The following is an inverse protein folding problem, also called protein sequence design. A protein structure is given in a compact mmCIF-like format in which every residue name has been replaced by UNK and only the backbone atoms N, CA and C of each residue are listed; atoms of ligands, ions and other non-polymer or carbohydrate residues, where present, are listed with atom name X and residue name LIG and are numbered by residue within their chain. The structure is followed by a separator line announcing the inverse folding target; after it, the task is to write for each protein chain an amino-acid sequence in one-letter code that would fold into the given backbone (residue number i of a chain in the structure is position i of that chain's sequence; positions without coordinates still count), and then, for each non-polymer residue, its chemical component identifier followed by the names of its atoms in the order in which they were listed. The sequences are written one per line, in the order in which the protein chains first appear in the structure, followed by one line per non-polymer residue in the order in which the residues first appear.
data_IF_821953781982
#
_entry.id   IF_821953781982
#
_cell.length_a   1.000
_cell.length_b   1.000
_cell.length_c   1.000
_cell.angle_alpha   90.00
_cell.angle_beta   90.00
_cell.angle_gamma   90.00
#
_symmetry.space_group_name_H-M   'P 1'
#
loop_
_entity.id
_entity.type
_entity.pdbx_description
1 polymer ?
#
# COMPACT_ATOMS: atom_id res chain seq x y z
N UNK A 1 -72.17 6.37 -22.34
CA UNK A 1 -72.31 7.26 -23.31
C UNK A 1 -71.32 7.86 -23.08
N UNK A 2 -70.83 8.36 -24.25
CA UNK A 2 -70.01 9.54 -24.91
C UNK A 2 -68.56 9.36 -24.71
N UNK A 3 -67.62 9.00 -25.09
CA UNK A 3 -67.28 9.19 -26.33
C UNK A 3 -66.69 10.48 -26.82
N UNK A 4 -65.30 10.79 -27.10
CA UNK A 4 -64.60 11.97 -27.67
C UNK A 4 -63.27 11.32 -27.97
N UNK A 5 -62.54 11.13 -28.79
CA UNK A 5 -61.74 11.36 -29.86
C UNK A 5 -60.66 12.06 -29.43
N UNK A 6 -59.30 11.79 -29.78
CA UNK A 6 -58.61 12.23 -31.00
C UNK A 6 -57.93 13.50 -30.57
N UNK A 7 -56.38 13.04 -30.33
CA UNK A 7 -55.50 13.90 -31.96
C UNK A 7 -54.14 13.34 -31.92
N UNK A 8 -53.64 13.09 -32.82
CA UNK A 8 -51.86 13.11 -33.02
C UNK A 8 -51.48 14.15 -33.62
N UNK A 9 -50.91 14.68 -32.98
CA UNK A 9 -49.59 15.69 -33.69
C UNK A 9 -48.21 14.83 -33.70
N UNK A 10 -48.34 14.64 -35.12
CA UNK A 10 -46.62 14.44 -35.49
C UNK A 10 -45.91 15.75 -36.16
N UNK A 11 -44.81 15.67 -35.03
CA UNK A 11 -43.66 16.92 -35.85
C UNK A 11 -42.54 16.52 -35.89
N UNK A 12 -42.10 15.99 -37.36
CA UNK A 12 -41.20 16.13 -37.65
C UNK A 12 -40.07 17.20 -38.21
N UNK A 13 -38.99 17.46 -37.48
CA UNK A 13 -38.18 18.38 -37.69
C UNK A 13 -36.59 18.07 -37.67
N UNK A 14 -35.76 17.67 -38.70
CA UNK A 14 -34.81 17.82 -39.31
C UNK A 14 -33.63 18.15 -38.30
N UNK A 15 -32.49 17.06 -38.53
CA UNK A 15 -31.17 17.78 -38.15
C UNK A 15 -30.54 18.65 -38.95
N UNK A 16 -29.31 19.13 -38.30
CA UNK A 16 -28.37 19.16 -39.34
C UNK A 16 -26.98 18.73 -39.24
N UNK A 17 -26.84 17.93 -39.82
CA UNK A 17 -25.47 17.71 -39.97
C UNK A 17 -24.56 18.82 -40.32
N UNK A 18 -23.14 19.19 -38.96
CA UNK A 18 -22.07 19.49 -39.63
C UNK A 18 -20.90 19.00 -39.19
N UNK A 19 -20.64 18.74 -40.56
CA UNK A 19 -18.96 17.77 -41.19
C UNK A 19 -18.56 19.46 -40.80
N UNK A 20 -17.57 19.26 -39.95
CA UNK A 20 -15.94 20.67 -40.26
C UNK A 20 -14.37 19.76 -39.17
N UNK A 21 -13.95 19.00 -40.10
CA UNK A 21 -12.72 19.43 -41.00
C UNK A 21 -11.91 19.52 -39.98
N UNK A 22 -11.28 17.94 -40.52
CA UNK A 22 -9.60 17.54 -40.15
C UNK A 22 -8.75 18.78 -40.63
N UNK A 23 -7.69 19.45 -39.31
CA UNK A 23 -6.84 19.78 -39.88
C UNK A 23 -5.45 19.42 -38.62
N UNK A 24 -4.85 18.37 -39.76
CA UNK A 24 -4.09 18.23 -38.83
C UNK A 24 -2.56 19.49 -38.22
N UNK A 25 -2.09 19.27 -37.27
CA UNK A 25 -1.05 20.13 -36.98
C UNK A 25 -0.10 18.57 -35.99
N UNK A 26 0.92 18.45 -36.64
CA UNK A 26 1.89 17.34 -36.03
C UNK A 26 2.50 18.52 -34.87
N UNK A 27 2.54 17.37 -33.84
CA UNK A 27 3.34 18.01 -32.48
C UNK A 27 4.27 17.15 -32.79
N UNK A 28 5.40 17.78 -32.06
CA UNK A 28 6.39 17.22 -31.63
C UNK A 28 6.86 15.81 -30.61
N UNK A 29 7.35 14.61 -31.47
CA UNK A 29 7.71 13.82 -30.50
C UNK A 29 8.25 13.95 -28.86
N UNK A 30 7.20 14.08 -27.86
CA UNK A 30 7.53 14.10 -26.66
C UNK A 30 7.84 12.58 -26.17
N UNK A 31 8.51 11.96 -25.74
CA UNK A 31 8.59 11.14 -25.02
C UNK A 31 7.55 10.33 -23.89
N UNK A 32 6.58 9.48 -24.54
CA UNK A 32 5.09 9.39 -24.07
C UNK A 32 5.46 7.99 -23.27
N UNK A 33 5.53 8.15 -22.19
CA UNK A 33 5.24 6.90 -21.11
C UNK A 33 3.38 6.92 -21.29
N UNK A 34 3.14 5.58 -21.55
CA UNK A 34 1.66 5.42 -22.09
C UNK A 34 1.05 5.27 -20.66
N UNK A 35 0.64 6.74 -20.41
CA UNK A 35 -0.44 6.62 -18.89
C UNK A 35 -1.29 6.93 -19.20
N UNK A 36 -1.94 5.58 -18.77
CA UNK A 36 -3.32 4.87 -18.73
C UNK A 36 -3.68 5.63 -17.38
N UNK A 37 -4.32 6.63 -17.23
CA UNK A 37 -4.86 6.99 -16.19
C UNK A 37 -6.59 7.05 -16.31
N UNK A 38 -7.40 6.15 -15.74
CA UNK A 38 -8.45 6.17 -15.33
C UNK A 38 -9.31 6.16 -14.41
N UNK A 39 -10.43 7.71 -14.16
CA UNK A 39 -11.05 7.41 -12.70
C UNK A 39 -12.26 6.33 -13.02
N UNK A 40 -12.22 5.34 -12.31
CA UNK A 40 -13.34 4.45 -12.27
C UNK A 40 -14.54 5.32 -11.57
N UNK A 41 -15.44 3.82 -12.30
CA UNK A 41 -17.10 5.30 -11.95
C UNK A 41 -17.00 5.19 -10.82
N UNK A 42 -16.45 4.61 -9.38
CA UNK A 42 -16.77 5.34 -7.88
C UNK A 42 -16.17 6.24 -7.66
N UNK A 43 -15.50 6.94 -8.48
CA UNK A 43 -14.37 7.85 -8.51
C UNK A 43 -13.00 7.75 -7.91
N UNK A 44 -13.04 6.38 -7.66
CA UNK A 44 -11.34 5.90 -7.33
C UNK A 44 -10.82 5.99 -8.56
N UNK A 45 -9.11 6.43 -7.94
CA UNK A 45 -7.99 6.77 -8.45
C UNK A 45 -7.11 5.28 -9.36
N UNK A 46 -7.58 5.21 -10.50
CA UNK A 46 -6.54 3.83 -11.10
C UNK A 46 -5.42 4.32 -12.28
N UNK A 47 -4.46 3.97 -12.28
CA UNK A 47 -3.22 4.62 -12.84
C UNK A 47 -2.42 2.93 -12.90
N UNK A 48 -1.87 2.68 -14.12
CA UNK A 48 -1.01 1.91 -14.79
C UNK A 48 -0.30 2.32 -15.58
N UNK A 49 1.41 2.42 -14.84
CA UNK A 49 2.41 2.86 -16.03
C UNK A 49 3.46 1.17 -16.17
N UNK A 50 3.65 1.77 -17.18
CA UNK A 50 5.54 0.72 -17.83
C UNK A 50 6.14 1.55 -17.24
N UNK A 51 6.60 2.47 -17.15
CA UNK A 51 7.66 2.95 -16.76
C UNK A 51 7.51 4.60 -15.62
N UNK A 52 8.68 5.26 -15.13
CA UNK A 52 8.00 6.55 -14.71
C UNK A 52 7.81 6.14 -13.43
N UNK A 53 7.62 7.32 -12.60
CA UNK A 53 6.83 8.04 -11.51
C UNK A 53 5.42 7.93 -11.27
N UNK A 54 4.58 7.52 -10.46
CA UNK A 54 3.32 7.90 -10.29
C UNK A 54 2.75 9.19 -9.24
N UNK A 55 2.44 10.46 -9.16
CA UNK A 55 2.38 11.06 -7.86
C UNK A 55 0.88 11.42 -7.75
N UNK A 56 0.08 10.83 -6.82
CA UNK A 56 -1.34 11.14 -6.15
C UNK A 56 -1.34 11.72 -5.50
N UNK A 57 -1.94 13.35 -5.18
CA UNK A 57 -1.79 14.21 -4.18
C UNK A 57 -3.08 13.84 -3.44
N UNK A 58 -4.28 13.83 -4.13
CA UNK A 58 -5.35 13.05 -3.21
C UNK A 58 -6.19 11.72 -4.02
N UNK A 59 -6.76 11.25 -3.26
CA UNK A 59 -7.81 9.65 -3.16
C UNK A 59 -8.47 9.50 -2.48
N UNK A 60 -9.47 10.39 -2.37
CA UNK A 60 -10.54 10.34 -1.09
C UNK A 60 -11.89 8.64 -1.12
N UNK A 61 -11.86 8.26 -2.52
CA UNK A 61 -12.61 7.14 -2.83
C UNK A 61 -12.27 5.92 -2.97
N UNK A 62 -10.66 5.93 -3.02
CA UNK A 62 -9.50 5.05 -3.25
C UNK A 62 -8.41 5.40 -3.95
N UNK A 63 -7.15 4.19 -4.38
CA UNK A 63 -6.57 4.07 -5.05
C UNK A 63 -5.93 3.01 -5.11
N UNK A 64 -5.38 2.93 -6.91
CA UNK A 64 -5.64 1.49 -7.48
C UNK A 64 -4.19 1.99 -8.28
N UNK A 65 -2.85 1.89 -8.31
CA UNK A 65 -1.58 2.24 -9.00
C UNK A 65 -1.08 1.49 -9.03
N UNK A 66 -0.42 1.57 -9.99
CA UNK A 66 0.38 0.24 -10.44
C UNK A 66 1.58 1.02 -11.35
N UNK A 67 2.98 0.72 -11.12
CA UNK A 67 4.34 0.73 -12.15
C UNK A 67 4.91 -0.34 -12.12
N UNK A 68 5.65 -0.23 -13.40
CA UNK A 68 6.55 -1.26 -13.83
C UNK A 68 8.46 -0.54 -12.83
N UNK A 69 8.16 0.68 -13.21
CA UNK A 69 9.89 1.12 -13.19
C UNK A 69 10.44 2.12 -11.72
N UNK A 70 9.18 3.09 -11.57
CA UNK A 70 8.56 3.80 -10.89
C UNK A 70 8.63 4.20 -9.28
N UNK A 71 9.01 4.63 -8.78
CA UNK A 71 8.67 5.13 -7.24
C UNK A 71 6.94 5.81 -7.40
N UNK A 72 6.39 5.48 -6.45
CA UNK A 72 4.45 5.92 -5.95
C UNK A 72 4.99 6.36 -5.21
N UNK A 73 4.47 7.75 -5.29
CA UNK A 73 4.06 8.77 -4.27
C UNK A 73 2.43 9.35 -3.43
N UNK A 74 1.97 9.03 -2.41
CA UNK A 74 0.50 9.63 -2.62
C UNK A 74 0.21 10.31 -1.31
N UNK A 75 -0.51 11.33 -1.74
CA UNK A 75 0.00 12.30 -0.22
C UNK A 75 -1.14 12.05 0.71
N UNK A 76 -2.86 11.57 0.19
CA UNK A 76 -3.90 10.88 1.03
C UNK A 76 -4.65 10.04 0.41
N UNK A 77 -4.72 9.30 1.00
CA UNK A 77 -6.03 7.90 0.82
C UNK A 77 -6.94 8.14 1.58
N UNK A 78 -8.39 8.20 1.11
CA UNK A 78 -9.50 7.95 2.40
C UNK A 78 -10.37 6.67 2.72
N UNK A 79 -10.20 5.86 1.61
CA UNK A 79 -11.31 4.38 1.56
C UNK A 79 -10.11 3.33 1.45
N UNK A 80 -9.63 3.23 0.49
CA UNK A 80 -8.19 2.28 0.28
C UNK A 80 -7.22 2.28 -0.54
N UNK A 81 -5.66 2.07 -0.29
CA UNK A 81 -4.65 2.25 -1.34
C UNK A 81 -4.68 0.60 -1.67
N UNK A 82 -4.67 0.21 -3.04
CA UNK A 82 -3.45 -0.50 -3.22
C UNK A 82 -2.91 -0.42 -3.99
N UNK A 83 -1.18 -0.42 -3.86
CA UNK A 83 -0.44 -0.08 -4.45
C UNK A 83 0.92 -1.15 -4.73
N UNK A 84 1.26 -1.11 -6.36
CA UNK A 84 2.67 -1.92 -6.60
C UNK A 84 3.94 -1.38 -7.33
N UNK A 85 4.74 -1.84 -7.30
CA UNK A 85 5.74 -1.40 -8.20
C UNK A 85 6.94 -2.08 -8.73
N UNK A 86 7.62 -2.55 -9.32
CA UNK A 86 8.70 -3.30 -9.39
C UNK A 86 10.23 -2.76 -8.65
N UNK A 87 10.63 -1.62 -9.33
CA UNK A 87 11.39 -1.20 -9.45
C UNK A 87 11.53 0.19 -8.11
N UNK A 88 10.84 1.04 -8.14
CA UNK A 88 10.28 2.08 -6.60
C UNK A 88 10.28 1.78 -5.71
N UNK A 89 10.30 2.71 -4.64
CA UNK A 89 9.61 2.97 -3.21
C UNK A 89 8.36 2.94 -3.82
N UNK A 90 7.67 2.86 -2.37
CA UNK A 90 6.27 3.57 -2.33
C UNK A 90 6.35 4.58 -1.22
N UNK A 91 5.45 5.75 -1.23
CA UNK A 91 5.62 6.71 -0.06
C UNK A 91 3.87 7.39 -0.33
N UNK A 92 3.42 6.72 1.21
CA UNK A 92 2.13 7.34 1.53
C UNK A 92 2.21 8.45 2.60
N UNK A 93 1.29 9.65 2.75
CA UNK A 93 1.84 10.70 3.63
C UNK A 93 0.34 10.59 4.62
N UNK A 94 -0.77 9.97 4.18
CA UNK A 94 -2.26 10.20 5.12
C UNK A 94 -2.79 8.77 4.52
N UNK A 95 -3.11 7.98 5.15
CA UNK A 95 -3.77 6.44 4.72
C UNK A 95 -5.21 6.61 5.96
N UNK A 96 -6.05 6.97 5.55
CA UNK A 96 -6.97 7.07 6.62
C UNK A 96 -7.96 5.12 6.66
N UNK A 97 -7.97 4.93 5.65
CA UNK A 97 -8.20 3.42 4.86
C UNK A 97 -7.16 2.16 5.03
N UNK A 98 -7.66 0.78 3.90
CA UNK A 98 -6.65 0.29 4.11
C UNK A 98 -5.60 0.42 3.32
N UNK A 99 -4.30 0.02 4.07
CA UNK A 99 -3.27 -0.01 2.67
C UNK A 99 -2.72 -1.54 2.33
N UNK A 100 -2.65 -1.78 1.02
CA UNK A 100 -2.07 -3.26 0.33
C UNK A 100 -0.86 -2.37 -0.30
N UNK A 101 0.33 -2.38 -0.02
CA UNK A 101 1.53 -1.34 -0.49
C UNK A 101 2.51 -3.16 -0.76
N UNK A 102 2.87 -3.30 -2.05
CA UNK A 102 4.16 -4.52 -2.66
C UNK A 102 5.25 -3.56 -3.19
N UNK A 103 6.46 -3.86 -3.13
CA UNK A 103 7.54 -2.76 -4.24
C UNK A 103 8.64 -4.78 -3.94
N UNK A 104 8.88 -4.75 -5.12
CA UNK A 104 9.94 -5.86 -5.89
C UNK A 104 11.73 -4.97 -5.18
N UNK A 105 11.44 -3.89 -5.21
CA UNK A 105 12.41 -3.18 -5.14
C UNK A 105 13.09 -2.22 -4.30
N UNK A 106 12.38 -1.22 -3.88
CA UNK A 106 12.59 0.34 -3.29
C UNK A 106 11.98 -0.70 -1.15
N UNK A 107 12.08 0.30 -0.71
CA UNK A 107 11.10 0.58 0.42
C UNK A 107 9.80 1.15 0.29
N UNK A 108 8.95 0.86 1.81
CA UNK A 108 7.64 1.35 1.79
C UNK A 108 7.64 2.37 2.91
N UNK A 109 7.14 3.56 2.81
CA UNK A 109 6.84 4.40 3.77
C UNK A 109 5.66 4.59 3.91
N UNK A 110 5.00 5.05 5.40
CA UNK A 110 3.91 5.02 5.13
C UNK A 110 3.91 6.13 6.83
N UNK A 111 3.80 7.19 6.03
CA UNK A 111 3.51 8.13 7.41
C UNK A 111 2.70 8.60 8.45
N UNK A 112 1.39 8.24 7.59
CA UNK A 112 0.26 8.05 9.00
C UNK A 112 -0.79 7.04 8.37
N UNK A 113 -0.59 6.23 9.07
CA UNK A 113 -1.91 5.19 8.97
C UNK A 113 -2.87 5.33 10.21
N UNK A 114 -4.51 5.14 9.36
CA UNK A 114 -5.49 4.67 10.80
C UNK A 114 -5.92 3.35 10.56
N UNK A 115 -6.13 2.92 9.33
CA UNK A 115 -6.50 1.34 9.03
C UNK A 115 -5.75 0.17 8.85
N UNK A 116 -6.27 -0.75 8.70
CA UNK A 116 -5.38 -2.01 8.08
C UNK A 116 -4.15 -1.63 6.86
N UNK A 117 -2.96 -2.09 7.66
CA UNK A 117 -1.90 -1.80 6.30
C UNK A 117 -1.31 -3.30 6.55
N UNK A 118 -1.13 -3.67 4.78
CA UNK A 118 -0.24 -4.70 4.63
C UNK A 118 0.77 -3.98 3.80
N UNK A 119 1.64 -4.12 4.02
CA UNK A 119 3.13 -3.42 3.29
C UNK A 119 4.25 -5.08 3.10
N UNK A 120 4.39 -4.86 1.75
CA UNK A 120 5.43 -6.15 1.62
C UNK A 120 6.32 -5.79 0.56
N UNK A 121 7.74 -5.63 1.33
CA UNK A 121 9.02 -5.25 0.02
C UNK A 121 9.98 -6.61 0.04
N UNK A 122 10.73 -6.67 -1.22
CA UNK A 122 11.49 -7.65 -1.57
C UNK A 122 12.90 -7.38 -1.48
N UNK A 123 13.33 -6.19 -1.31
CA UNK A 123 14.59 -5.16 -1.29
C UNK A 123 15.19 -4.70 -0.43
N UNK A 124 13.50 -3.45 0.34
CA UNK A 124 13.80 -2.40 1.01
C UNK A 124 13.33 -2.59 2.02
N UNK A 125 13.66 -1.31 3.15
CA UNK A 125 13.19 -1.38 4.16
C UNK A 125 11.72 -1.17 4.40
N UNK A 126 10.65 -1.41 5.31
CA UNK A 126 9.51 -0.60 5.55
C UNK A 126 9.28 0.13 6.51
N UNK A 127 8.34 1.15 6.88
CA UNK A 127 8.99 2.40 8.13
C UNK A 127 6.78 2.40 8.00
N UNK A 128 6.31 2.52 8.35
CA UNK A 128 4.58 2.90 9.22
C UNK A 128 4.58 3.06 10.52
N UNK A 129 4.28 4.72 10.33
CA UNK A 129 3.40 5.11 11.87
C UNK A 129 1.97 4.89 11.74
N UNK A 130 1.77 3.80 12.65
CA UNK A 130 0.17 3.84 12.98
C UNK A 130 -0.35 4.96 13.86
N UNK A 131 -1.11 5.93 13.61
CA UNK A 131 -2.21 6.77 14.33
C UNK A 131 -3.69 6.25 15.04
N UNK A 132 -3.98 7.32 15.32
CA UNK A 132 -5.24 6.86 15.83
C UNK A 132 -5.87 6.49 17.20
N UNK A 133 -7.00 6.68 17.69
CA UNK A 133 -7.61 5.97 18.86
C UNK A 133 -8.95 5.27 18.31
N UNK A 134 -9.14 4.49 16.83
CA UNK A 134 -10.26 4.10 16.73
C UNK A 134 -10.19 2.70 17.29
N UNK A 135 -11.94 2.78 17.58
CA UNK A 135 -11.99 0.72 18.02
C UNK A 135 -12.16 -0.20 16.90
N UNK A 136 -12.39 0.49 15.76
CA UNK A 136 -12.09 -0.55 14.67
C UNK A 136 -10.74 -1.85 14.42
N UNK A 137 -11.16 -2.92 14.09
CA UNK A 137 -10.07 -3.78 14.24
C UNK A 137 -9.01 -3.22 12.94
N UNK A 138 -7.57 -3.48 13.61
CA UNK A 138 -6.41 -2.77 12.26
C UNK A 138 -5.60 -3.55 12.45
N UNK A 139 -5.52 -4.66 11.35
CA UNK A 139 -4.23 -5.71 11.43
C UNK A 139 -3.46 -4.94 10.81
N UNK A 140 -2.50 -5.39 11.33
CA UNK A 140 -1.02 -5.14 10.72
C UNK A 140 -0.14 -6.06 9.85
N UNK A 141 0.36 -6.24 8.77
CA UNK A 141 1.44 -7.37 8.11
C UNK A 141 2.35 -6.39 7.45
N UNK A 142 3.42 -6.84 7.95
CA UNK A 142 5.06 -6.29 6.91
C UNK A 142 5.75 -6.89 7.13
N UNK A 143 6.37 -7.27 5.91
CA UNK A 143 7.55 -8.26 4.92
C UNK A 143 8.19 -7.76 4.63
N UNK A 144 9.68 -7.65 4.75
CA UNK A 144 10.71 -7.65 4.07
C UNK A 144 11.96 -8.55 4.04
N UNK A 145 12.15 -8.67 2.36
CA UNK A 145 13.15 -9.85 2.57
C UNK A 145 14.18 -9.26 2.11
N UNK A 146 14.85 -8.32 2.31
CA UNK A 146 15.53 -7.87 2.52
C UNK A 146 16.44 -6.12 3.26
N UNK A 147 15.60 -5.76 4.07
CA UNK A 147 15.41 -4.79 4.83
C UNK A 147 15.11 -4.34 6.34
N UNK A 148 15.14 -3.42 7.25
CA UNK A 148 14.91 -3.42 8.67
C UNK A 148 13.09 -3.03 8.43
N UNK A 149 12.61 -3.31 9.41
CA UNK A 149 10.92 -2.87 9.34
C UNK A 149 10.63 -2.16 11.23
N UNK A 150 10.25 -1.00 10.50
CA UNK A 150 10.04 0.03 11.86
C UNK A 150 8.83 -0.01 11.44
N UNK A 151 7.86 -0.08 13.16
CA UNK A 151 6.71 0.51 13.21
C UNK A 151 6.83 0.92 14.62
N UNK A 152 5.98 2.08 14.41
CA UNK A 152 5.45 3.01 14.96
C UNK A 152 4.15 3.04 15.62
N UNK A 153 3.58 2.47 16.79
CA UNK A 153 2.15 2.58 17.32
C UNK A 153 1.69 3.65 18.79
N UNK A 154 0.73 4.01 18.48
CA UNK A 154 0.06 4.39 20.09
C UNK A 154 0.22 3.68 20.99
N UNK A 155 1.06 4.13 21.85
CA UNK A 155 1.09 3.87 23.21
C UNK A 155 0.43 2.77 23.92
N UNK A 156 -1.36 3.03 23.64
CA UNK A 156 -2.44 1.97 24.14
C UNK A 156 -2.78 1.25 23.22
N UNK A 157 -2.34 0.73 21.93
CA UNK A 157 -2.46 0.12 20.92
C UNK A 157 -2.85 -1.09 21.47
N UNK A 158 -3.84 -1.77 21.58
CA UNK A 158 -4.23 -3.07 21.96
C UNK A 158 -3.84 -4.23 20.62
N UNK A 159 -2.53 -4.98 21.00
CA UNK A 159 -2.00 -5.37 19.64
C UNK A 159 -1.60 -7.23 20.02
N UNK A 160 -1.65 -8.20 19.73
CA UNK A 160 -1.18 -9.46 19.48
C UNK A 160 -0.07 -9.80 18.61
N UNK A 161 1.10 -9.55 19.02
CA UNK A 161 2.38 -9.55 18.29
C UNK A 161 3.04 -10.51 18.04
N UNK A 162 3.41 -10.89 16.42
CA UNK A 162 4.06 -12.04 16.04
C UNK A 162 5.39 -10.64 15.16
N UNK A 163 6.73 -11.11 15.41
CA UNK A 163 8.20 -10.99 14.62
C UNK A 163 8.80 -12.37 14.83
N UNK A 164 9.00 -12.01 13.42
CA UNK A 164 10.22 -13.09 13.03
C UNK A 164 11.16 -12.66 11.88
N UNK A 165 12.27 -12.42 12.56
CA UNK A 165 13.15 -12.13 11.69
C UNK A 165 14.58 -13.03 11.81
N UNK A 166 14.53 -13.20 10.02
CA UNK A 166 15.27 -14.85 9.29
C UNK A 166 16.64 -13.74 9.10
N UNK A 167 17.87 -15.02 9.59
CA UNK A 167 19.26 -13.71 8.98
C UNK A 167 19.98 -15.44 9.00
N UNK A 168 21.08 -14.73 7.61
CA UNK A 168 21.35 -15.82 6.81
C UNK A 168 23.24 -15.88 7.17
N UNK A 169 23.60 -14.39 8.03
CA UNK A 169 24.92 -14.56 7.78
C UNK A 169 25.05 -13.77 9.31
N UNK A 170 26.71 -14.18 10.30
CA UNK A 170 26.86 -13.80 11.52
C UNK A 170 27.92 -12.85 11.65
N UNK A 171 28.19 -12.17 10.42
CA UNK A 171 29.13 -11.40 10.64
C UNK A 171 28.67 -9.51 11.08
N UNK A 172 26.80 -9.86 11.35
CA UNK A 172 25.85 -8.64 11.53
C UNK A 172 25.44 -9.46 12.85
N UNK A 173 25.09 -8.12 13.55
CA UNK A 173 24.36 -8.33 15.12
C UNK A 173 22.87 -7.79 14.55
N UNK A 174 21.86 -8.34 14.11
CA UNK A 174 20.38 -8.80 14.00
C UNK A 174 19.78 -8.37 15.03
N UNK A 175 19.12 -7.69 15.22
CA UNK A 175 18.20 -7.45 16.31
C UNK A 175 16.78 -7.01 16.13
N UNK A 176 15.74 -7.96 17.33
CA UNK A 176 14.34 -6.89 17.52
C UNK A 176 14.63 -5.70 18.52
N UNK A 177 14.21 -4.50 18.30
CA UNK A 177 14.53 -3.59 19.56
C UNK A 177 12.82 -3.33 19.67
N UNK A 178 12.58 -3.62 20.95
CA UNK A 178 10.32 -3.02 21.49
C UNK A 178 10.78 -2.49 22.28
N UNK A 179 9.55 -1.50 22.86
CA UNK A 179 8.93 -0.95 23.89
C UNK A 179 8.33 -1.90 24.57
N UNK A 180 7.51 -2.89 24.09
CA UNK A 180 6.05 -3.46 24.75
C UNK A 180 5.84 -4.73 25.38
N UNK A 181 7.66 -5.23 25.88
CA UNK A 181 7.54 -5.99 26.79
C UNK A 181 7.07 -7.60 26.08
N UNK A 182 7.88 -7.69 24.99
CA UNK A 182 7.13 -9.15 24.38
C UNK A 182 8.50 -10.12 24.69
N UNK A 183 8.53 -11.08 24.79
CA UNK A 183 9.16 -12.11 24.78
C UNK A 183 9.90 -11.97 23.54
N UNK A 184 11.02 -12.77 23.70
CA UNK A 184 12.21 -12.24 22.49
C UNK A 184 12.99 -13.66 22.76
N UNK A 185 12.76 -14.65 21.86
CA UNK A 185 13.69 -16.09 21.46
C UNK A 185 14.29 -16.57 20.17
N UNK A 186 15.76 -16.07 20.71
CA UNK A 186 16.29 -17.03 19.62
C UNK A 186 16.81 -18.42 19.22
N UNK A 187 16.68 -19.02 18.01
CA UNK A 187 16.83 -20.25 17.52
C UNK A 187 18.68 -20.31 17.85
N UNK A 188 18.81 -21.45 18.17
CA UNK A 188 20.03 -21.91 18.53
C UNK A 188 20.77 -22.81 17.84
N UNK A 189 20.15 -23.34 16.69
CA UNK A 189 20.41 -24.42 15.82
C UNK A 189 20.39 -23.45 14.26
N UNK A 190 20.67 -23.83 13.26
CA UNK A 190 20.34 -23.56 12.03
C UNK A 190 19.44 -24.08 11.17
N UNK A 191 18.39 -23.85 10.76
CA UNK A 191 17.52 -24.43 9.64
C UNK A 191 17.84 -24.39 8.16
N UNK A 192 18.24 -25.54 7.98
CA UNK A 192 18.89 -25.91 6.27
C UNK A 192 17.66 -26.31 5.55
N UNK A 193 16.67 -26.54 5.83
CA UNK A 193 15.11 -27.39 5.31
C UNK A 193 15.12 -26.17 4.28
N UNK A 194 15.14 -24.92 3.73
CA UNK A 194 14.61 -23.93 2.59
C UNK A 194 16.37 -23.86 1.95
N UNK A 195 17.49 -24.33 1.87
CA UNK A 195 18.40 -24.32 1.19
C UNK A 195 19.66 -23.32 1.87
N UNK A 196 19.39 -22.56 1.59
CA UNK A 196 19.86 -21.40 2.69
C UNK A 196 20.00 -21.83 4.03
N UNK A 197 21.09 -22.13 4.83
CA UNK A 197 21.17 -21.95 6.45
C UNK A 197 20.30 -20.73 6.95
N UNK A 198 19.47 -21.16 7.91
CA UNK A 198 19.16 -19.29 8.75
C UNK A 198 19.37 -19.77 10.00
N UNK A 199 18.95 -18.14 10.64
CA UNK A 199 18.76 -18.60 12.18
C UNK A 199 17.42 -17.90 12.09
N UNK A 200 16.82 -17.56 13.41
CA UNK A 200 15.26 -16.84 13.64
C UNK A 200 15.58 -16.51 14.99
N UNK A 201 15.49 -14.74 14.97
CA UNK A 201 14.92 -14.52 16.63
C UNK A 201 13.53 -14.12 16.09
N UNK A 202 12.95 -14.86 17.25
CA UNK A 202 11.50 -14.51 16.86
C UNK A 202 10.76 -13.88 18.86
N UNK A 203 9.78 -12.83 18.31
CA UNK A 203 9.11 -12.12 19.59
C UNK A 203 7.72 -12.03 19.32
N UNK A 204 6.98 -12.63 20.70
CA UNK A 204 6.05 -12.53 20.23
C UNK A 204 5.12 -11.99 21.67
N UNK A 205 3.86 -11.40 21.81
CA UNK A 205 3.39 -10.96 23.05
C UNK A 205 1.83 -10.68 22.81
N UNK A 206 0.93 -10.46 23.69
CA UNK A 206 -0.06 -9.48 24.24
C UNK A 206 -0.27 -8.46 24.70
N UNK A 207 -0.16 -7.30 24.07
CA UNK A 207 -0.49 -5.64 24.26
C UNK A 207 -1.86 -5.29 25.12
N UNK A 208 -2.45 -5.42 26.08
CA UNK A 208 -3.75 -4.82 25.90
C UNK A 208 -4.75 -5.99 25.82
N UNK A 209 -6.12 -5.81 25.19
CA UNK A 209 -6.93 -6.56 24.76
C UNK A 209 -6.10 -7.46 23.49
N UNK A 210 -5.62 -7.25 23.05
CA UNK A 210 -4.68 -7.95 21.79
C UNK A 210 -5.54 -7.93 20.51
N UNK A 211 -6.48 -7.10 20.55
CA UNK A 211 -7.51 -6.61 19.04
C UNK A 211 -6.70 -7.03 17.81
N UNK A 212 -6.05 -6.27 17.81
CA UNK A 212 -5.10 -5.89 16.50
C UNK A 212 -3.86 -6.91 16.45
N UNK A 213 -4.11 -7.72 15.12
CA UNK A 213 -3.29 -8.89 14.95
C UNK A 213 -1.69 -8.36 14.16
N UNK A 214 -0.81 -7.83 15.06
CA UNK A 214 0.41 -7.25 14.48
C UNK A 214 1.62 -8.42 13.96
N UNK A 215 2.17 -8.50 12.40
CA UNK A 215 2.71 -9.50 12.11
C UNK A 215 4.05 -9.01 11.11
N UNK A 216 4.84 -9.49 11.80
CA UNK A 216 6.40 -8.93 11.31
C UNK A 216 7.45 -9.79 10.83
N UNK A 217 7.38 -9.92 9.59
CA UNK A 217 8.57 -10.56 9.20
C UNK A 217 9.64 -10.04 7.96
N UNK A 218 11.04 -10.21 8.75
CA UNK A 218 12.05 -9.93 7.90
C UNK A 218 13.29 -10.97 7.86
N UNK A 219 14.01 -10.72 6.92
CA UNK A 219 15.42 -11.34 6.32
C UNK A 219 16.70 -10.40 6.22
N UNK A 220 17.30 -10.88 7.00
CA UNK A 220 18.67 -9.63 7.40
C UNK A 220 18.32 -8.31 7.35
N UNK A 221 17.51 -8.37 8.46
CA UNK A 221 17.12 -6.88 8.63
C UNK A 221 16.59 -6.78 9.95
N UNK A 222 16.86 -5.39 10.65
CA UNK A 222 16.56 -5.39 11.76
C UNK A 222 14.79 -4.95 12.41
N UNK A 223 14.26 -5.35 13.20
CA UNK A 223 12.76 -5.04 13.75
C UNK A 223 12.43 -3.73 14.28
N UNK A 224 11.93 -2.43 14.16
CA UNK A 224 11.99 -1.49 15.15
C UNK A 224 10.29 -1.49 15.46
N UNK A 225 10.01 -1.75 16.80
CA UNK A 225 8.30 -1.36 17.38
C UNK A 225 8.80 -0.45 18.79
N UNK A 226 8.26 0.67 18.09
CA UNK A 226 7.96 1.73 19.25
C UNK A 226 6.56 2.26 19.33
N UNK A 227 6.42 2.39 20.87
CA UNK A 227 5.14 2.89 21.50
C UNK A 227 5.63 4.54 21.44
N UNK A 228 4.43 5.19 20.81
CA UNK A 228 4.74 6.79 21.22
C UNK A 228 2.64 7.16 21.84
#
# INVERSE_FOLDING_TARGET
MNLRKATMFLLLTSLPSMLAGCRGFGSPFTDGGMSDSSTGASGEVVISKMGGGIDVANAPHGATLSTMGGGIHVGSVASFARIKTMGGGIDIDHATGSVDAMTMGGGITINTAEGPVKAVSMGGGITVHEVGTSTQQRDIHLESKGGNIELTVPKDFPMDVKVTLAYTRTDRQYRIVQHAGLDVHESGEWDRSMGTPRRYIRASGIVGSGQNRVTIETVNGNVILNQE
#
